data_IF_692940961184
#
_entry.id   IF_692940961184
#
_cell.length_a   1.000
_cell.length_b   1.000
_cell.length_c   1.000
_cell.angle_alpha   90.00
_cell.angle_beta   90.00
_cell.angle_gamma   90.00
#
_symmetry.space_group_name_H-M   'P 1'
#
loop_
_entity.id
_entity.type
_entity.pdbx_description
1 polymer ?
#
# COMPACT_ATOMS: atom_id res chain seq x y z
N UNK A 1 11.37 -9.08 -1.31
CA UNK A 1 9.73 -8.59 -0.75
C UNK A 1 9.12 -7.58 -2.55
N UNK A 2 7.92 -7.51 -2.42
CA UNK A 2 7.63 -6.89 -3.75
C UNK A 2 7.81 -5.77 -3.44
N UNK A 3 8.12 -4.48 -4.02
CA UNK A 3 8.21 -3.08 -3.96
C UNK A 3 6.56 -2.74 -4.67
N UNK A 4 6.06 -1.41 -3.49
CA UNK A 4 4.54 -1.02 -4.31
C UNK A 4 4.97 0.17 -5.09
N UNK A 5 4.14 0.40 -6.08
CA UNK A 5 3.97 1.45 -7.26
C UNK A 5 3.40 2.44 -5.88
N UNK A 6 4.29 3.17 -4.52
CA UNK A 6 3.60 4.24 -3.79
C UNK A 6 2.73 5.38 -4.27
N UNK A 7 3.15 6.16 -6.00
CA UNK A 7 2.42 6.79 -6.40
C UNK A 7 0.89 6.80 -6.34
N UNK A 8 0.47 5.48 -6.72
CA UNK A 8 -0.83 4.91 -6.42
C UNK A 8 -2.00 5.10 -5.02
N UNK A 9 -0.44 4.47 -4.32
CA UNK A 9 -1.37 4.99 -2.34
C UNK A 9 -1.17 6.73 -2.61
N UNK A 10 -0.43 7.09 -2.68
CA UNK A 10 -0.55 9.09 -2.67
C UNK A 10 -1.62 9.26 -3.72
N UNK A 11 -1.93 9.18 -4.54
CA UNK A 11 -2.87 9.67 -5.16
C UNK A 11 -4.38 9.23 -4.95
N UNK A 12 -4.53 8.23 -4.52
CA UNK A 12 -5.43 7.48 -3.64
C UNK A 12 -5.59 8.29 -2.06
N UNK A 13 -4.77 7.94 -1.75
CA UNK A 13 -4.86 9.00 -0.08
C UNK A 13 -5.40 10.56 -0.46
N UNK A 14 -4.51 11.18 -1.56
CA UNK A 14 -5.21 12.66 -1.77
C UNK A 14 -6.80 12.48 -2.54
N UNK A 15 -7.49 11.91 -3.24
CA UNK A 15 -8.79 11.67 -4.12
C UNK A 15 -9.79 11.60 -2.96
N UNK A 16 -9.21 10.82 -1.66
CA UNK A 16 -10.32 10.40 -0.58
C UNK A 16 -9.34 11.35 0.67
N UNK A 17 -8.86 11.97 0.36
CA UNK A 17 -8.73 13.09 1.75
C UNK A 17 -7.73 12.18 2.82
N UNK A 18 -7.43 11.28 2.92
CA UNK A 18 -7.20 10.26 3.60
C UNK A 18 -5.20 10.71 3.87
N UNK A 19 -5.34 10.29 5.58
CA UNK A 19 -3.70 10.45 5.94
C UNK A 19 -2.95 9.53 6.10
N UNK A 20 -1.90 8.83 6.08
CA UNK A 20 -0.89 7.95 6.16
C UNK A 20 -1.39 7.39 7.61
N UNK A 21 -1.35 7.94 8.73
CA UNK A 21 -1.51 7.50 10.10
C UNK A 21 -2.77 6.67 9.95
N UNK A 22 -4.15 6.91 9.38
CA UNK A 22 -5.75 6.41 9.25
C UNK A 22 -5.36 5.30 8.60
N UNK A 23 -4.67 5.77 7.55
CA UNK A 23 -4.57 4.10 6.33
C UNK A 23 -3.98 2.97 7.29
N UNK A 24 -2.75 3.19 8.14
CA UNK A 24 -1.85 2.58 8.71
C UNK A 24 -2.83 1.95 10.34
N UNK A 25 -3.82 2.89 10.82
CA UNK A 25 -4.90 2.39 11.58
C UNK A 25 -5.82 1.22 10.91
N UNK A 26 -6.47 1.57 9.97
CA UNK A 26 -7.00 0.97 9.46
C UNK A 26 -6.58 -0.26 8.86
N UNK A 27 -5.46 -0.45 8.61
CA UNK A 27 -4.75 -1.67 7.51
C UNK A 27 -4.65 -2.84 9.39
N UNK A 28 -4.86 -2.02 9.99
CA UNK A 28 -3.72 -2.56 11.68
C UNK A 28 -5.57 -3.36 12.23
N UNK A 29 -6.66 -2.59 11.82
CA UNK A 29 -7.65 -3.06 12.30
C UNK A 29 -8.23 -4.08 11.52
N UNK A 30 -7.98 -4.14 9.76
CA UNK A 30 -8.50 -5.28 9.40
C UNK A 30 -7.30 -6.29 8.92
N UNK A 31 -6.33 -6.28 9.33
CA UNK A 31 -4.95 -6.69 9.37
C UNK A 31 -4.75 -7.74 10.83
N UNK A 32 -4.06 -8.86 10.18
CA UNK A 32 -4.06 -9.88 11.89
C UNK A 32 -2.47 -9.39 12.63
N UNK A 33 -2.01 -7.89 11.89
CA UNK A 33 -0.68 -7.47 12.56
C UNK A 33 -0.96 -6.11 12.40
N UNK A 34 -0.18 -5.62 13.71
CA UNK A 34 -0.20 -3.91 13.45
C UNK A 34 0.90 -3.26 12.71
N UNK A 35 0.20 -2.74 11.80
CA UNK A 35 1.01 -1.60 11.05
C UNK A 35 1.21 0.18 11.47
N UNK A 36 2.37 0.11 12.48
CA UNK A 36 2.66 1.44 12.62
C UNK A 36 3.11 2.42 11.72
N UNK A 37 2.44 3.67 11.62
CA UNK A 37 2.37 4.71 10.76
C UNK A 37 3.92 4.99 10.11
N UNK A 38 4.56 4.94 10.92
CA UNK A 38 6.40 4.83 10.42
C UNK A 38 6.32 4.27 9.24
N UNK A 39 5.80 2.54 9.70
CA UNK A 39 6.82 1.72 8.61
C UNK A 39 5.76 1.58 7.14
N UNK A 40 4.08 2.47 8.14
CA UNK A 40 3.47 3.03 6.31
C UNK A 40 4.17 3.48 5.81
N UNK A 41 4.23 4.90 6.09
CA UNK A 41 5.10 6.00 5.51
C UNK A 41 6.35 5.61 5.13
N UNK A 42 7.50 4.61 5.53
CA UNK A 42 8.57 4.51 5.21
C UNK A 42 7.83 3.48 3.23
N UNK A 43 7.35 2.58 3.35
CA UNK A 43 6.86 1.87 2.59
C UNK A 43 6.47 2.82 1.40
N UNK A 44 5.44 4.31 1.92
CA UNK A 44 4.96 5.00 0.73
C UNK A 44 5.63 6.29 0.20
N UNK A 45 7.29 6.01 1.11
CA UNK A 45 8.15 6.59 0.49
C UNK A 45 9.03 5.83 -0.38
N UNK A 46 8.81 4.80 -0.07
CA UNK A 46 9.94 3.75 -1.12
C UNK A 46 11.20 3.17 -0.30
N UNK A 47 11.34 3.43 0.84
CA UNK A 47 12.04 3.68 2.03
C UNK A 47 12.53 1.68 2.27
N UNK A 48 11.43 1.37 2.48
CA UNK A 48 11.26 0.02 2.74
C UNK A 48 10.03 -0.92 2.39
N UNK A 49 10.85 -2.07 1.41
CA UNK A 49 9.80 -2.93 1.16
C UNK A 49 8.68 -3.58 2.07
N UNK A 50 7.72 -3.46 1.43
CA UNK A 50 6.36 -4.29 2.44
C UNK A 50 6.31 -5.65 2.49
N UNK A 51 5.78 -6.42 3.04
CA UNK A 51 5.30 -8.06 3.27
C UNK A 51 3.84 -8.42 2.85
N UNK A 52 4.39 -9.36 1.72
CA UNK A 52 2.80 -9.28 0.85
C UNK A 52 1.29 -9.41 1.76
N UNK A 53 1.18 -9.80 2.70
CA UNK A 53 0.00 -9.82 4.08
C UNK A 53 -0.19 -8.48 4.40
N UNK A 54 0.69 -7.10 4.44
CA UNK A 54 0.53 -6.24 4.99
C UNK A 54 0.04 -5.56 3.56
N UNK A 55 0.45 -5.59 2.36
CA UNK A 55 -0.04 -5.40 0.97
C UNK A 55 -1.62 -5.88 0.78
N UNK A 56 -1.66 -6.94 1.26
CA UNK A 56 -2.94 -7.06 1.21
C UNK A 56 -4.38 -6.38 2.21
N UNK A 57 -3.79 -6.23 3.30
CA UNK A 57 -4.32 -5.37 4.40
C UNK A 57 -4.39 -3.88 3.50
N UNK A 58 -3.72 -3.21 2.81
CA UNK A 58 -3.55 -1.94 2.08
C UNK A 58 -4.89 -2.46 0.70
N UNK A 59 -4.71 -2.92 0.44
CA UNK A 59 -5.60 -2.83 -1.27
C UNK A 59 -6.91 -3.65 -0.08
N UNK A 60 -7.49 -3.96 1.15
CA UNK A 60 -8.70 -4.50 1.73
C UNK A 60 -9.18 -2.78 2.13
N UNK A 61 -8.28 -2.02 2.41
CA UNK A 61 -8.63 -0.82 2.98
C UNK A 61 -8.56 0.24 2.02
N UNK A 62 -8.23 0.34 1.16
CA UNK A 62 -8.53 0.77 -0.29
C UNK A 62 -10.37 0.72 -0.81
N UNK A 63 -9.87 -1.03 -0.94
CA UNK A 63 -11.42 -0.98 -1.64
C UNK A 63 -12.79 -0.55 -0.48
N UNK A 64 -11.97 -1.29 0.76
CA UNK A 64 -13.59 -0.51 1.48
C UNK A 64 -13.92 1.07 1.52
N UNK A 65 -13.01 1.73 1.80
CA UNK A 65 -13.68 3.19 1.30
C UNK A 65 -13.03 4.17 0.32
N UNK A 66 -12.95 3.46 -0.81
CA UNK A 66 -12.80 3.98 -2.09
C UNK A 66 -13.03 3.01 -3.36
N UNK A 67 -12.35 3.55 -4.76
CA UNK A 67 -12.31 2.53 -6.02
C UNK A 67 -11.66 1.31 -5.64
N UNK A 68 -10.53 1.45 -4.75
CA UNK A 68 -9.87 0.08 -4.22
C UNK A 68 -8.63 0.14 -5.08
N UNK A 69 -7.13 -0.77 -5.32
CA UNK A 69 -6.65 -1.20 -6.08
C UNK A 69 -6.10 -2.28 -5.34
N UNK A 70 -6.38 -3.24 -7.14
CA UNK A 70 -6.14 -4.69 -6.90
C UNK A 70 -4.38 -5.32 -6.73
N UNK A 71 -3.96 -6.48 -6.24
CA UNK A 71 -2.97 -6.49 -5.65
C UNK A 71 -1.82 -6.54 -6.84
N UNK A 72 -2.24 -6.73 -7.73
CA UNK A 72 -1.03 -7.01 -8.98
C UNK A 72 -1.07 -5.33 -9.08
N UNK A 73 -1.71 -4.57 -9.39
CA UNK A 73 -1.26 -3.37 -9.52
C UNK A 73 -0.77 -2.53 -8.45
N UNK A 74 -1.09 -2.74 -7.49
CA UNK A 74 -0.22 -2.46 -6.21
C UNK A 74 1.26 -2.40 -6.07
N UNK A 75 1.42 -3.94 -6.23
CA UNK A 75 3.12 -4.81 -6.88
C UNK A 75 3.41 -4.08 -7.96
N UNK A 76 4.87 -3.83 -8.04
CA UNK A 76 5.73 -4.02 -8.98
C UNK A 76 6.21 -5.37 -9.31
N UNK A 77 5.68 -5.66 -10.55
CA UNK A 77 6.58 -6.94 -10.56
C UNK A 77 8.23 -6.73 -10.72
N UNK A 78 8.71 -7.48 -9.73
CA UNK A 78 10.05 -7.92 -9.57
C UNK A 78 10.76 -8.25 -11.09
N UNK A 79 10.64 -7.37 -12.19
CA UNK A 79 11.63 -7.86 -13.48
C UNK A 79 11.40 -6.27 -14.56
N UNK A 80 12.39 -5.51 -14.37
CA UNK A 80 12.80 -4.55 -15.38
C UNK A 80 13.15 -5.32 -16.87
N UNK A 81 12.26 -6.24 -17.03
CA UNK A 81 12.66 -6.95 -18.34
C UNK A 81 12.19 -5.75 -19.11
N UNK A 82 12.97 -5.20 -19.97
CA UNK A 82 12.85 -4.17 -21.13
C UNK A 82 13.28 -5.59 -21.99
N UNK A 83 11.73 -5.86 -22.75
CA UNK A 83 12.57 -6.01 -24.15
C UNK A 83 12.42 -5.20 -25.11
N UNK A 84 13.40 -5.62 -25.13
CA UNK A 84 14.59 -4.44 -26.39
C UNK A 84 15.16 -5.39 -27.42
#
# INVERSE_FOLDING_TARGET
MPKIKRELIRTWLEDHNWSIGRLAEECSVLGEDTIPEGTMRNVINGIEPMRPGRIKAICKVLAKYGDGIPYDRLVMDGDGGQAR
#
